data_IF_099975629109
#
_entry.id   IF_099975629109
#
_cell.length_a   1.000
_cell.length_b   1.000
_cell.length_c   1.000
_cell.angle_alpha   90.00
_cell.angle_beta   90.00
_cell.angle_gamma   90.00
#
_symmetry.space_group_name_H-M   'P 1'
#
loop_
_entity.id
_entity.type
_entity.pdbx_description
1 polymer ?
#
# COMPACT_ATOMS: atom_id res chain seq x y z
N UNK A 1 -3.13 -10.05 -12.86
CA UNK A 1 -1.34 -10.66 -12.77
C UNK A 1 -0.60 -9.30 -12.36
N UNK A 2 -0.16 -8.85 -11.28
CA UNK A 2 0.68 -7.80 -12.00
C UNK A 2 1.76 -8.02 -12.60
N UNK A 3 1.55 -7.32 -13.96
CA UNK A 3 2.73 -7.71 -15.23
C UNK A 3 4.37 -7.92 -14.99
N UNK A 4 4.52 -7.10 -13.67
CA UNK A 4 6.27 -7.25 -13.08
C UNK A 4 5.69 -6.63 -11.36
N UNK A 5 6.94 -7.23 -11.21
CA UNK A 5 7.19 -6.71 -9.72
C UNK A 5 7.27 -5.76 -9.31
N UNK A 6 7.59 -4.44 -10.20
CA UNK A 6 8.29 -3.45 -10.09
C UNK A 6 7.61 -2.45 -9.09
N UNK A 7 6.55 -2.41 -9.59
CA UNK A 7 5.31 -1.44 -8.94
C UNK A 7 5.47 -2.15 -7.45
N UNK A 8 5.79 -3.48 -6.78
CA UNK A 8 5.40 -3.77 -5.22
C UNK A 8 6.74 -3.41 -4.98
N UNK A 9 7.69 -3.34 -5.46
CA UNK A 9 9.13 -2.48 -4.85
C UNK A 9 9.10 -1.38 -5.36
N UNK A 10 8.90 -0.66 -6.20
CA UNK A 10 8.74 0.66 -5.99
C UNK A 10 8.09 1.33 -4.95
N UNK A 11 6.65 0.89 -4.83
CA UNK A 11 6.13 1.19 -4.11
C UNK A 11 6.08 0.79 -2.60
N UNK A 12 7.25 -0.16 -2.07
CA UNK A 12 8.00 -0.58 -0.75
C UNK A 12 6.88 -1.67 0.00
N UNK A 13 5.84 -1.80 -1.09
CA UNK A 13 4.74 -3.19 -0.59
C UNK A 13 5.00 -5.01 -0.65
N UNK A 14 6.49 -4.63 -1.31
CA UNK A 14 7.04 -6.48 -1.39
C UNK A 14 6.86 -6.85 -0.89
N UNK A 15 6.01 -7.82 -0.59
CA UNK A 15 6.64 -9.21 0.10
C UNK A 15 8.10 -10.11 0.12
N UNK A 16 8.96 -10.15 0.93
CA UNK A 16 10.40 -10.47 0.16
C UNK A 16 10.16 -12.00 0.52
N UNK A 17 9.65 -12.32 1.55
CA UNK A 17 9.61 -13.87 2.59
C UNK A 17 8.60 -14.36 3.28
N UNK A 18 8.36 -15.73 3.51
CA UNK A 18 7.26 -15.69 4.25
C UNK A 18 6.56 -16.77 2.82
N UNK A 19 5.04 -17.26 3.23
CA UNK A 19 4.08 -18.06 2.82
C UNK A 19 3.69 -17.05 1.40
N UNK A 20 3.53 -15.70 1.94
CA UNK A 20 3.04 -14.79 1.09
C UNK A 20 3.92 -13.93 0.35
N UNK A 21 5.25 -14.54 -0.29
CA UNK A 21 6.58 -13.85 -0.43
C UNK A 21 6.19 -13.69 -2.34
N UNK A 22 6.34 -12.99 -2.84
CA UNK A 22 6.18 -12.14 -4.09
C UNK A 22 4.85 -11.66 -4.52
N UNK A 23 3.80 -11.12 -3.57
CA UNK A 23 2.66 -10.48 -3.36
C UNK A 23 2.74 -9.10 -2.73
N UNK A 24 1.65 -8.50 -3.00
CA UNK A 24 1.62 -7.03 -2.46
C UNK A 24 1.59 -7.45 -0.48
N UNK A 25 1.99 -6.53 0.40
CA UNK A 25 1.89 -6.20 1.64
C UNK A 25 0.68 -5.25 1.41
N UNK A 26 -0.40 -5.39 2.54
CA UNK A 26 -1.65 -4.53 2.73
C UNK A 26 -0.96 -3.45 2.74
N UNK A 27 -1.49 -2.23 2.36
CA UNK A 27 -1.28 -0.80 2.30
C UNK A 27 -2.70 -0.38 1.39
N UNK A 28 -2.33 1.47 1.76
CA UNK A 28 -3.37 2.34 1.59
C UNK A 28 -2.42 3.28 0.98
N UNK A 29 -2.64 3.82 -0.10
CA UNK A 29 -1.88 5.63 -0.52
C UNK A 29 -2.73 6.27 -1.38
N UNK A 30 -3.19 7.37 -0.82
CA UNK A 30 -3.55 8.28 -1.11
C UNK A 30 -2.85 9.09 -2.06
N UNK A 31 -2.97 9.88 -3.33
CA UNK A 31 -2.15 10.65 -4.04
C UNK A 31 -3.53 12.04 -4.44
N UNK A 32 -3.02 13.18 -4.02
CA UNK A 32 -3.59 14.46 -5.16
C UNK A 32 -3.34 14.10 -6.77
N UNK A 33 -4.04 15.18 -7.37
CA UNK A 33 -4.09 15.73 -8.88
C UNK A 33 -2.72 15.48 -9.19
N UNK A 34 -1.34 15.68 -8.57
CA UNK A 34 -0.69 16.43 -8.61
C UNK A 34 0.35 15.48 -8.46
N UNK A 35 -0.26 14.36 -8.23
CA UNK A 35 0.98 13.03 -7.92
C UNK A 35 1.52 13.07 -6.23
N UNK A 36 1.27 13.95 -5.37
CA UNK A 36 2.00 13.96 -4.24
C UNK A 36 1.17 13.41 -3.24
N UNK A 37 1.98 12.72 -2.75
CA UNK A 37 1.39 12.13 -1.26
C UNK A 37 0.38 12.40 -0.22
N UNK A 38 -0.85 12.05 -0.15
CA UNK A 38 -1.54 12.73 1.54
C UNK A 38 -1.69 12.03 2.28
N UNK A 39 -1.41 10.46 1.98
CA UNK A 39 -2.00 9.76 3.12
C UNK A 39 -1.29 8.61 2.78
N UNK A 40 -0.29 7.58 3.93
CA UNK A 40 -0.08 6.50 3.72
C UNK A 40 0.18 5.54 4.56
N UNK A 41 -0.32 4.41 4.56
CA UNK A 41 -0.22 3.27 6.02
C UNK A 41 -0.05 2.22 5.43
N UNK A 42 1.27 1.48 5.81
CA UNK A 42 1.15 -0.10 5.62
C UNK A 42 1.12 -0.76 6.85
N UNK A 43 -0.15 -1.43 7.17
CA UNK A 43 -0.62 -2.21 7.87
C UNK A 43 0.89 -3.44 8.49
N UNK A 44 0.56 -3.53 9.83
CA UNK A 44 1.86 -4.01 10.25
C UNK A 44 1.28 -5.50 10.54
N UNK A 45 0.00 -6.09 10.42
CA UNK A 45 -0.37 -7.43 10.26
C UNK A 45 -1.21 -7.20 8.37
N UNK A 46 -1.32 -8.48 7.71
CA UNK A 46 -2.41 -8.16 6.55
C UNK A 46 -3.80 -8.36 6.74
N UNK A 47 -3.77 -9.65 8.01
CA UNK A 47 -5.53 -8.99 8.90
C UNK A 47 -6.26 -8.00 9.14
N UNK A 48 -5.53 -7.38 9.31
CA UNK A 48 -5.89 -5.93 10.11
C UNK A 48 -6.27 -5.36 8.82
N UNK A 49 -7.23 -4.07 9.33
CA UNK A 49 -7.72 -3.27 8.17
C UNK A 49 -7.23 -2.42 8.59
N UNK A 50 -6.62 -1.80 7.24
CA UNK A 50 -6.14 0.02 7.40
C UNK A 50 -7.92 1.19 8.09
N UNK A 51 -6.62 2.27 7.87
CA UNK A 51 -7.62 3.22 8.73
C UNK A 51 -8.00 3.79 7.75
N UNK A 52 -9.41 3.54 6.98
CA UNK A 52 -10.09 3.99 6.29
C UNK A 52 -10.58 5.53 6.77
N UNK A 53 -10.98 5.78 7.70
CA UNK A 53 -11.13 7.17 8.26
C UNK A 53 -10.25 8.12 7.89
N UNK A 54 -9.05 7.51 8.04
CA UNK A 54 -7.80 8.91 8.19
C UNK A 54 -7.58 8.85 6.56
N UNK A 55 -7.39 7.49 6.20
CA UNK A 55 -7.16 7.80 4.21
C UNK A 55 -8.83 8.67 4.01
N UNK A 56 -9.76 8.47 4.31
CA UNK A 56 -10.63 8.86 3.39
C UNK A 56 -10.55 10.79 3.65
N UNK A 57 -10.37 10.87 5.31
CA UNK A 57 -9.72 12.74 6.04
C UNK A 57 -8.74 12.97 4.97
N UNK A 58 -8.01 12.45 4.27
CA UNK A 58 -7.09 12.81 3.39
C UNK A 58 -7.13 13.06 2.26
N UNK A 59 -8.52 13.26 1.69
CA UNK A 59 -9.11 13.43 0.45
C UNK A 59 -9.61 15.33 0.34
N UNK A 60 -9.76 15.76 1.67
CA UNK A 60 -10.15 17.18 1.54
C UNK A 60 -9.29 18.10 0.98
#
# INVERSE_FOLDING_TARGET
MMRSRNFAKDYGVLQESGPLAGLTARAVVVLDENNRVRYTELVPEIAQEPNYAAALAALG
#
